data_IF_797122881544
#
_entry.id   IF_797122881544
#
_cell.length_a   1.000
_cell.length_b   1.000
_cell.length_c   1.000
_cell.angle_alpha   90.00
_cell.angle_beta   90.00
_cell.angle_gamma   90.00
#
_symmetry.space_group_name_H-M   'P 1'
#
loop_
_entity.id
_entity.type
_entity.pdbx_description
1 polymer ?
#
# COMPACT_ATOMS: atom_id res chain seq x y z
N UNK A 1 0.90 -16.07 24.09
CA UNK A 1 1.16 -17.08 23.32
C UNK A 1 2.13 -16.46 22.72
N UNK A 2 3.01 -16.90 22.29
CA UNK A 2 4.37 -16.71 21.31
C UNK A 2 3.91 -17.74 19.86
N UNK A 3 4.15 -16.58 19.00
CA UNK A 3 3.54 -17.66 17.72
C UNK A 3 4.70 -18.16 16.80
N UNK A 4 5.14 -19.23 16.53
CA UNK A 4 6.23 -20.03 15.54
C UNK A 4 6.08 -19.00 14.13
N UNK A 5 7.02 -19.46 13.42
CA UNK A 5 7.11 -19.34 12.05
C UNK A 5 5.58 -19.79 11.19
N UNK A 6 5.91 -21.42 11.88
CA UNK A 6 4.77 -22.54 10.77
C UNK A 6 3.38 -21.75 11.62
N UNK A 7 3.36 -21.63 12.70
CA UNK A 7 1.59 -21.10 12.93
C UNK A 7 1.13 -20.00 12.15
N UNK A 8 2.61 -18.83 11.66
CA UNK A 8 2.06 -17.61 11.00
C UNK A 8 1.86 -18.42 9.74
N UNK A 9 2.72 -19.01 9.23
CA UNK A 9 2.13 -19.59 7.53
C UNK A 9 1.02 -20.63 7.66
N UNK A 10 0.88 -21.24 8.75
CA UNK A 10 -0.40 -21.69 8.44
C UNK A 10 -1.77 -20.87 8.50
N UNK A 11 -1.77 -19.46 9.09
CA UNK A 11 -2.32 -18.62 9.09
C UNK A 11 -2.67 -17.94 7.60
N UNK A 12 -1.42 -17.51 7.14
CA UNK A 12 -1.82 -17.41 5.44
C UNK A 12 -2.26 -18.11 5.29
N UNK A 13 -1.98 -19.55 4.84
CA UNK A 13 -2.83 -20.20 4.11
C UNK A 13 -4.32 -20.72 4.55
N UNK A 14 -4.77 -20.07 5.84
CA UNK A 14 -6.13 -20.52 5.83
C UNK A 14 -6.90 -18.83 5.79
N UNK A 15 -6.09 -17.93 5.08
CA UNK A 15 -6.48 -16.73 4.86
C UNK A 15 -6.98 -17.23 3.11
N UNK A 16 -6.59 -17.73 2.85
CA UNK A 16 -7.33 -18.29 1.26
C UNK A 16 -6.07 -17.80 0.22
N UNK A 17 -4.80 -17.22 0.94
CA UNK A 17 -3.66 -16.82 0.22
C UNK A 17 -2.78 -18.01 -0.40
N UNK A 18 -2.44 -17.73 -2.18
CA UNK A 18 -1.75 -18.89 -2.29
C UNK A 18 -0.35 -18.40 -2.39
N UNK A 19 0.41 -19.55 -2.83
CA UNK A 19 1.96 -19.04 -2.87
C UNK A 19 2.49 -18.61 -3.79
N UNK A 20 1.61 -18.50 -5.15
CA UNK A 20 1.46 -17.54 -6.41
C UNK A 20 1.26 -16.24 -6.36
N UNK A 21 0.15 -15.68 -4.92
CA UNK A 21 -0.70 -14.69 -5.38
C UNK A 21 0.43 -13.30 -5.19
N UNK A 22 -0.27 -12.24 -5.46
CA UNK A 22 0.27 -10.96 -5.35
C UNK A 22 0.04 -9.79 -4.28
N UNK A 23 0.64 -9.82 -3.32
CA UNK A 23 0.02 -9.12 -2.38
C UNK A 23 0.80 -8.01 -1.56
N UNK A 24 -0.07 -6.54 -1.49
CA UNK A 24 0.63 -5.64 -0.57
C UNK A 24 -0.03 -5.57 0.37
N UNK A 25 1.13 -5.80 1.51
CA UNK A 25 0.84 -5.87 3.21
C UNK A 25 0.88 -4.39 3.87
N UNK A 26 -0.12 -4.12 4.52
CA UNK A 26 0.39 -2.61 5.38
C UNK A 26 0.11 -3.19 6.66
N UNK A 27 0.79 -2.90 7.95
CA UNK A 27 0.96 -3.98 9.31
C UNK A 27 1.78 -3.06 10.46
N UNK A 28 1.17 -3.57 11.89
CA UNK A 28 1.62 -3.18 12.68
C UNK A 28 1.53 -3.93 13.33
N UNK A 29 3.09 -4.61 13.71
CA UNK A 29 4.44 -5.23 14.16
C UNK A 29 2.96 -5.50 15.60
N UNK A 30 2.92 -3.95 16.29
CA UNK A 30 2.27 -4.69 17.92
C UNK A 30 0.99 -5.31 17.84
N UNK A 31 0.00 -5.21 16.65
CA UNK A 31 -0.92 -5.97 16.55
C UNK A 31 -0.65 -7.24 16.44
N UNK A 32 0.14 -7.99 15.84
CA UNK A 32 0.78 -9.37 15.64
C UNK A 32 0.74 -10.32 17.08
N UNK A 33 0.94 -9.77 17.90
CA UNK A 33 0.94 -10.11 19.46
C UNK A 33 2.49 -10.50 19.24
N UNK A 34 2.96 -11.32 20.50
CA UNK A 34 4.41 -11.94 20.82
C UNK A 34 4.26 -13.35 19.37
N UNK A 35 5.62 -12.80 18.75
CA UNK A 35 6.33 -13.65 17.80
C UNK A 35 7.68 -14.51 18.20
N UNK A 36 7.71 -15.25 18.08
CA UNK A 36 9.45 -16.10 18.12
C UNK A 36 10.39 -15.76 17.43
N UNK A 37 11.47 -15.22 17.71
CA UNK A 37 12.50 -14.50 16.09
C UNK A 37 11.94 -12.72 16.24
N UNK A 38 10.50 -12.28 16.95
CA UNK A 38 9.98 -10.94 16.62
C UNK A 38 9.73 -10.57 14.69
N UNK A 39 10.03 -9.37 14.40
CA UNK A 39 9.74 -9.03 13.50
C UNK A 39 10.09 -10.01 12.03
N UNK A 40 11.54 -10.67 12.06
CA UNK A 40 12.13 -11.17 11.02
C UNK A 40 11.51 -12.76 11.48
N UNK A 41 10.73 -13.25 11.81
CA UNK A 41 10.21 -14.36 11.93
C UNK A 41 8.90 -13.87 10.69
N UNK A 42 8.33 -12.70 11.27
CA UNK A 42 7.15 -12.65 10.65
C UNK A 42 7.34 -12.40 8.67
N UNK A 43 8.16 -11.66 8.85
CA UNK A 43 8.78 -11.38 7.59
C UNK A 43 9.32 -12.71 6.70
N UNK A 44 10.14 -13.57 7.25
CA UNK A 44 10.31 -14.92 6.88
C UNK A 44 8.93 -15.66 6.34
N UNK A 45 8.12 -15.58 7.18
CA UNK A 45 7.10 -16.39 7.01
C UNK A 45 6.20 -16.07 5.41
N UNK A 46 5.77 -14.78 5.68
CA UNK A 46 5.68 -14.10 4.39
C UNK A 46 6.91 -14.06 3.14
N UNK A 47 7.82 -14.09 3.54
CA UNK A 47 8.68 -14.34 1.90
C UNK A 47 9.16 -15.25 2.02
N UNK A 48 8.78 -16.44 2.81
CA UNK A 48 9.29 -18.33 2.57
C UNK A 48 8.07 -18.83 1.58
N UNK A 49 6.27 -18.22 2.23
CA UNK A 49 5.47 -18.61 1.49
C UNK A 49 5.29 -18.16 0.04
N UNK A 50 5.55 -16.88 -0.22
CA UNK A 50 4.89 -16.30 -1.49
C UNK A 50 5.97 -16.00 -2.59
N UNK A 51 7.29 -17.48 -2.25
CA UNK A 51 8.58 -16.98 -3.02
C UNK A 51 8.57 -17.44 -4.65
N UNK A 52 6.99 -17.62 -4.77
CA UNK A 52 7.25 -17.81 -5.71
C UNK A 52 5.57 -16.83 -6.81
N UNK A 53 5.07 -16.08 -5.93
CA UNK A 53 4.73 -14.76 -6.06
C UNK A 53 4.92 -13.54 -5.98
N UNK A 54 4.23 -12.81 -5.15
CA UNK A 54 4.87 -11.22 -5.25
C UNK A 54 4.47 -10.35 -3.86
N UNK A 55 5.42 -10.44 -3.13
CA UNK A 55 5.08 -10.10 -1.63
C UNK A 55 5.54 -8.69 -1.47
N UNK A 56 5.01 -8.05 -1.00
CA UNK A 56 5.53 -6.43 -1.32
C UNK A 56 4.71 -5.98 0.07
N UNK A 57 5.36 -4.65 0.65
CA UNK A 57 5.22 -3.33 1.60
C UNK A 57 5.47 -2.06 0.91
N UNK A 58 4.67 -0.95 1.76
CA UNK A 58 4.97 0.53 1.70
C UNK A 58 6.13 0.74 1.82
N UNK A 59 7.22 1.60 1.28
CA UNK A 59 8.13 1.88 1.75
C UNK A 59 8.19 3.62 1.99
N UNK A 60 6.80 4.53 1.91
CA UNK A 60 7.19 5.28 2.12
C UNK A 60 7.90 6.56 2.85
N UNK A 61 8.55 7.86 2.18
CA UNK A 61 9.12 8.41 2.62
C UNK A 61 8.91 10.02 2.69
N UNK A 62 7.22 10.30 2.27
CA UNK A 62 6.62 11.79 2.39
C UNK A 62 6.84 11.93 3.76
N UNK A 63 7.44 11.02 4.63
CA UNK A 63 7.22 12.40 6.58
C UNK A 63 8.57 13.34 6.39
N UNK A 64 9.82 12.31 5.55
CA UNK A 64 11.45 12.91 5.55
C UNK A 64 11.54 14.07 4.30
N UNK A 65 10.63 13.70 3.02
CA UNK A 65 11.18 14.30 1.60
C UNK A 65 10.20 15.61 1.52
N UNK A 66 10.90 16.66 1.50
CA UNK A 66 10.78 17.95 1.63
C UNK A 66 11.83 18.97 1.37
N UNK A 67 11.63 20.05 1.55
CA UNK A 67 12.21 21.20 1.04
C UNK A 67 13.91 21.28 1.92
N UNK A 68 14.56 20.46 3.18
CA UNK A 68 15.81 20.33 3.65
C UNK A 68 15.80 18.77 2.92
N UNK A 69 15.31 18.01 2.63
CA UNK A 69 15.53 16.28 2.08
C UNK A 69 15.07 16.16 0.59
N UNK A 70 15.58 16.54 -0.36
CA UNK A 70 15.14 16.41 -1.57
C UNK A 70 16.18 15.19 -2.24
N UNK A 71 16.62 14.71 -1.85
CA UNK A 71 17.58 13.54 -2.40
C UNK A 71 16.67 11.81 -2.04
N UNK A 72 16.06 11.35 -2.56
CA UNK A 72 15.52 10.13 -2.34
C UNK A 72 16.69 9.19 -2.58
N UNK A 73 17.60 8.52 -1.97
CA UNK A 73 18.21 6.75 -1.39
C UNK A 73 17.68 5.75 -1.05
N UNK A 74 16.62 4.92 -2.24
CA UNK A 74 16.41 3.88 -2.56
C UNK A 74 16.62 2.81 -1.40
N UNK A 75 18.49 2.78 -1.39
CA UNK A 75 18.79 1.87 -0.40
C UNK A 75 18.74 2.58 0.59
N UNK A 76 19.12 3.48 1.51
CA UNK A 76 19.98 3.59 2.78
C UNK A 76 18.52 4.54 3.62
N UNK A 77 17.30 4.94 2.69
CA UNK A 77 16.63 5.83 3.56
C UNK A 77 15.57 4.75 3.94
N UNK A 78 15.08 5.16 5.63
CA UNK A 78 14.23 4.39 5.77
C UNK A 78 12.42 5.43 5.95
N UNK A 79 12.12 4.15 5.80
CA UNK A 79 10.62 4.20 5.58
C UNK A 79 9.45 5.28 6.99
N UNK A 80 9.13 5.76 6.51
CA UNK A 80 8.21 6.35 7.84
C UNK A 80 7.02 5.43 7.98
N UNK A 81 6.41 4.66 7.42
CA UNK A 81 5.60 3.95 7.90
C UNK A 81 5.38 2.64 8.56
N UNK A 82 6.68 2.47 9.39
CA UNK A 82 6.71 0.92 10.48
C UNK A 82 7.94 0.05 9.94
N UNK A 83 7.56 -0.57 11.18
CA UNK A 83 9.34 -1.60 11.81
C UNK A 83 9.43 -2.50 10.58
N UNK A 84 8.13 -3.52 10.50
CA UNK A 84 8.63 -4.37 9.37
C UNK A 84 8.80 -4.25 8.24
N UNK A 85 7.96 -3.01 7.33
CA UNK A 85 8.54 -1.89 6.65
C UNK A 85 9.58 -1.81 6.06
N UNK A 86 10.39 -1.15 7.32
CA UNK A 86 11.61 -0.62 7.26
C UNK A 86 12.87 -2.19 7.72
N UNK A 87 12.53 -2.83 8.18
CA UNK A 87 13.50 -4.41 7.90
C UNK A 87 13.03 -5.30 6.74
N UNK A 88 12.26 -4.88 5.73
CA UNK A 88 11.96 -5.45 4.80
C UNK A 88 12.91 -5.39 3.81
N UNK A 89 12.49 -3.91 3.56
CA UNK A 89 13.23 -3.52 1.92
C UNK A 89 14.87 -3.44 2.00
N UNK A 90 15.29 -4.11 2.99
CA UNK A 90 17.20 -4.43 3.07
C UNK A 90 17.39 -5.64 3.15
N UNK A 91 16.18 -6.85 3.28
CA UNK A 91 16.39 -8.21 2.71
C UNK A 91 17.36 -8.04 1.59
N UNK A 92 18.30 -9.56 1.31
CA UNK A 92 18.54 -10.09 0.67
C UNK A 92 17.08 -9.91 -0.49
N UNK A 93 17.40 -10.02 -1.56
CA UNK A 93 16.15 -10.26 -3.12
C UNK A 93 15.34 -9.20 -2.90
N UNK A 94 15.36 -8.40 -1.73
CA UNK A 94 14.12 -7.63 -2.12
C UNK A 94 14.71 -6.31 -3.22
N UNK A 95 13.45 -5.67 -3.44
CA UNK A 95 13.76 -4.76 -4.47
C UNK A 95 13.52 -3.54 -4.44
N UNK A 96 13.49 -1.97 -4.29
CA UNK A 96 12.62 -0.88 -3.82
C UNK A 96 12.08 -0.03 -4.89
N UNK A 97 11.34 -0.08 -5.32
CA UNK A 97 10.90 1.24 -6.26
C UNK A 97 10.85 2.69 -6.41
N UNK A 98 11.10 3.09 -7.09
CA UNK A 98 12.07 4.52 -7.49
C UNK A 98 10.87 5.54 -7.54
N UNK A 99 9.88 5.82 -6.49
CA UNK A 99 9.07 7.15 -6.58
C UNK A 99 9.67 7.60 -4.90
N UNK A 100 10.33 9.29 -4.90
CA UNK A 100 10.43 9.62 -4.07
C UNK A 100 9.94 9.73 -2.65
N UNK A 101 8.43 9.70 -2.65
CA UNK A 101 7.76 9.80 -1.17
C UNK A 101 6.88 8.53 -1.01
N UNK A 102 6.16 7.31 -2.03
CA UNK A 102 5.45 6.66 -2.09
C UNK A 102 6.08 5.28 -2.68
N UNK A 103 7.19 5.01 -2.63
CA UNK A 103 8.17 4.00 -3.00
C UNK A 103 7.51 2.28 -2.43
N UNK A 104 7.30 1.44 -3.00
CA UNK A 104 7.47 -0.04 -2.70
C UNK A 104 8.97 -0.63 -2.54
N UNK A 105 8.44 -1.59 -1.39
CA UNK A 105 9.76 -2.53 -1.25
C UNK A 105 8.86 -4.38 -2.04
N UNK A 106 9.59 -4.82 -2.80
CA UNK A 106 8.75 -5.79 -3.61
C UNK A 106 9.66 -7.22 -3.46
N UNK A 107 9.43 -8.24 -3.25
CA UNK A 107 10.07 -9.71 -3.04
C UNK A 107 8.98 -10.65 -4.04
N UNK A 108 9.94 -12.05 -4.35
CA UNK A 108 9.54 -12.91 -5.37
C UNK A 108 9.81 -12.75 -6.88
N UNK A 109 9.04 -13.60 -7.40
CA UNK A 109 9.92 -14.09 -8.80
C UNK A 109 9.38 -12.98 -9.73
N UNK A 110 9.09 -11.70 -9.49
CA UNK A 110 8.41 -10.94 -10.56
C UNK A 110 8.14 -10.00 -10.32
N UNK A 111 9.31 -9.46 -8.88
CA UNK A 111 9.57 -8.19 -8.27
C UNK A 111 10.17 -7.28 -8.89
N UNK A 112 11.02 -7.26 -9.80
CA UNK A 112 12.23 -6.55 -10.27
C UNK A 112 11.17 -5.80 -11.74
N UNK A 113 10.70 -7.01 -12.35
CA UNK A 113 9.72 -6.04 -13.57
C UNK A 113 8.41 -5.64 -12.45
N UNK A 114 7.99 -5.58 -11.76
CA UNK A 114 6.89 -5.32 -11.32
C UNK A 114 7.16 -3.75 -10.65
N UNK A 115 8.53 -3.52 -10.14
CA UNK A 115 8.72 -2.19 -9.54
C UNK A 115 9.16 -1.54 -10.88
N UNK A 116 9.81 -1.86 -12.34
CA UNK A 116 10.57 -1.22 -13.28
C UNK A 116 9.32 -0.46 -13.48
N UNK A 117 9.96 1.22 -14.04
CA UNK A 117 9.11 2.14 -14.78
C UNK A 117 8.62 3.25 -13.63
N UNK A 118 8.75 2.50 -12.21
CA UNK A 118 8.17 3.87 -11.22
C UNK A 118 9.02 5.27 -11.26
N UNK A 119 10.23 5.12 -11.48
CA UNK A 119 10.59 6.46 -11.60
C UNK A 119 10.31 7.48 -12.89
N UNK A 120 9.35 6.60 -13.88
CA UNK A 120 8.83 7.44 -14.60
C UNK A 120 7.48 8.56 -14.29
N UNK A 121 6.79 8.17 -13.57
CA UNK A 121 5.55 8.57 -12.71
C UNK A 121 5.53 9.93 -11.99
N UNK A 122 4.77 10.39 -11.80
CA UNK A 122 4.88 11.51 -11.59
C UNK A 122 3.82 12.17 -10.13
N UNK A 123 3.24 11.14 -10.02
CA UNK A 123 2.03 11.29 -8.62
C UNK A 123 2.32 10.04 -8.10
N UNK A 124 2.11 10.46 -6.57
CA UNK A 124 2.30 9.24 -5.43
C UNK A 124 1.78 7.97 -6.07
N UNK A 125 0.34 7.85 -6.43
CA UNK A 125 -0.52 6.87 -6.84
C UNK A 125 -0.69 6.57 -8.11
N UNK A 126 -0.12 6.79 -9.37
CA UNK A 126 -0.11 7.25 -10.64
C UNK A 126 -1.13 5.94 -10.96
N UNK A 127 -1.90 5.74 -12.02
CA UNK A 127 -2.55 4.44 -12.68
C UNK A 127 -1.35 3.65 -12.91
N UNK A 128 -0.46 3.90 -13.72
CA UNK A 128 0.52 3.33 -14.27
C UNK A 128 1.63 3.17 -13.12
N UNK A 129 1.67 3.50 -12.24
CA UNK A 129 2.91 3.69 -11.04
C UNK A 129 2.50 1.76 -10.29
N UNK A 130 3.41 1.96 -9.62
CA UNK A 130 2.84 0.27 -8.33
C UNK A 130 2.07 0.45 -7.54
N UNK A 131 1.20 1.64 -7.45
CA UNK A 131 0.43 1.36 -6.93
C UNK A 131 -1.27 1.38 -7.55
N UNK A 132 -1.17 1.64 -8.70
CA UNK A 132 -2.42 1.71 -9.87
C UNK A 132 -2.15 -0.17 -10.38
N UNK A 133 -0.74 -0.29 -10.51
CA UNK A 133 -0.99 -1.58 -11.01
C UNK A 133 -1.46 -3.07 -10.42
N UNK A 134 -1.39 -2.88 -9.07
CA UNK A 134 -2.10 -3.91 -7.45
C UNK A 134 -3.52 -4.30 -8.62
N UNK A 135 -4.29 -2.92 -9.36
CA UNK A 135 -5.52 -3.64 -9.62
C UNK A 135 -5.41 -4.49 -10.80
N UNK A 136 -4.36 -4.25 -11.84
CA UNK A 136 -4.28 -4.35 -13.25
C UNK A 136 -3.91 -6.22 -13.06
N UNK A 137 -2.78 -6.91 -12.01
CA UNK A 137 -2.29 -7.52 -11.51
C UNK A 137 -3.23 -8.74 -10.58
N UNK A 138 -4.56 -8.05 -10.05
CA UNK A 138 -5.11 -8.62 -9.41
C UNK A 138 -4.64 -8.83 -7.89
N UNK A 139 -4.30 -7.86 -7.24
CA UNK A 139 -3.11 -8.22 -6.41
C UNK A 139 -3.83 -8.54 -4.94
N UNK A 140 -4.05 -9.04 -4.43
CA UNK A 140 -4.60 -8.64 -2.17
C UNK A 140 -3.82 -7.75 -2.08
N UNK A 141 -4.89 -6.76 -1.11
CA UNK A 141 -4.10 -6.33 -0.26
C UNK A 141 -4.63 -6.08 1.62
N UNK A 142 -3.51 -7.22 2.25
CA UNK A 142 -4.04 -6.86 3.95
C UNK A 142 -3.45 -6.42 4.26
N UNK A 143 -4.69 -5.50 5.30
CA UNK A 143 -4.50 -4.40 6.21
C UNK A 143 -3.99 -5.11 7.64
N UNK A 144 -3.13 -5.68 8.53
CA UNK A 144 -2.57 -6.74 9.78
C UNK A 144 -2.69 -5.49 10.62
N UNK A 145 -3.85 -5.04 11.80
CA UNK A 145 -3.92 -4.65 12.38
C UNK A 145 -3.47 -3.52 12.62
N UNK A 146 -4.20 -2.54 10.93
CA UNK A 146 -4.54 -1.62 10.95
C UNK A 146 -5.97 -1.40 9.63
N UNK A 147 -6.86 -0.35 9.85
CA UNK A 147 -8.08 -0.04 9.18
C UNK A 147 -7.51 0.42 7.61
N UNK A 148 -8.45 0.87 6.86
CA UNK A 148 -8.82 1.14 5.55
C UNK A 148 -8.11 2.59 5.75
N UNK A 149 -7.80 3.77 6.24
CA UNK A 149 -6.94 4.61 6.36
C UNK A 149 -5.68 4.60 6.29
N UNK A 150 -4.91 3.41 6.32
CA UNK A 150 -3.44 2.87 5.85
C UNK A 150 -3.88 2.22 4.29
N UNK A 151 -4.73 1.92 3.59
CA UNK A 151 -4.77 1.38 2.79
C UNK A 151 -4.53 2.54 1.82
N UNK A 152 -3.54 2.72 0.86
CA UNK A 152 -3.17 3.74 -0.03
C UNK A 152 -3.52 3.14 -1.14
N UNK A 153 -3.37 1.71 -1.52
CA UNK A 153 -4.53 2.07 -2.69
C UNK A 153 -5.71 2.61 -3.34
N UNK A 154 -6.46 3.02 -2.24
CA UNK A 154 -7.73 3.66 -2.33
C UNK A 154 -6.92 4.94 -2.96
N UNK A 155 -5.81 5.35 -2.82
CA UNK A 155 -5.66 7.48 -3.65
C UNK A 155 -5.58 6.42 -5.01
N UNK A 156 -4.56 5.42 -5.37
CA UNK A 156 -4.86 5.22 -6.66
C UNK A 156 -6.06 4.94 -7.63
N UNK A 157 -6.82 5.21 -6.85
CA UNK A 157 -8.27 4.49 -7.59
C UNK A 157 -9.16 6.34 -7.58
N UNK A 158 -8.55 6.85 -6.53
CA UNK A 158 -8.85 8.21 -6.52
C UNK A 158 -8.02 8.75 -7.78
N UNK A 159 -6.78 8.96 -7.95
CA UNK A 159 -6.23 9.12 -9.05
C UNK A 159 -6.18 8.77 -10.00
N UNK A 160 -7.20 7.36 -10.47
CA UNK A 160 -7.75 7.20 -11.77
C UNK A 160 -9.08 7.88 -12.14
N UNK A 161 -9.81 8.48 -11.02
CA UNK A 161 -10.43 9.15 -11.44
C UNK A 161 -10.93 10.42 -11.56
N UNK A 162 -9.32 11.03 -11.41
CA UNK A 162 -9.32 12.64 -11.16
C UNK A 162 -10.28 13.17 -10.30
N UNK A 163 -9.66 12.63 -8.88
CA UNK A 163 -10.45 13.36 -8.08
C UNK A 163 -10.50 14.83 -7.72
N UNK A 164 -11.35 15.52 -7.64
CA UNK A 164 -10.01 17.19 -7.45
C UNK A 164 -9.40 17.54 -6.41
N UNK A 165 -9.07 18.68 -6.21
CA UNK A 165 -7.80 19.04 -4.43
C UNK A 165 -7.52 17.66 -4.61
N UNK A 166 -6.94 16.55 -4.90
CA UNK A 166 -5.75 16.05 -4.52
C UNK A 166 -4.62 15.89 -4.59
N UNK A 167 -3.93 16.45 -5.27
CA UNK A 167 -2.34 17.13 -5.90
C UNK A 167 -1.98 18.49 -4.99
N UNK A 168 -1.03 18.52 -4.81
CA UNK A 168 -0.27 19.97 -4.86
C UNK A 168 -0.62 20.45 -6.63
N UNK A 169 -0.95 21.79 -6.85
CA UNK A 169 -1.06 22.22 -8.21
C UNK A 169 0.29 22.84 -8.58
N UNK A 170 1.28 22.44 -7.52
CA UNK A 170 3.18 22.62 -8.43
C UNK A 170 3.82 21.29 -8.41
N UNK A 171 4.79 20.42 -8.68
CA UNK A 171 5.20 19.47 -8.33
C UNK A 171 6.85 19.92 -7.57
N UNK A 172 6.79 18.89 -6.75
CA UNK A 172 8.09 18.99 -5.49
C UNK A 172 9.14 18.44 -6.35
N UNK A 173 10.46 19.35 -6.19
CA UNK A 173 11.86 19.30 -7.40
C UNK A 173 12.67 18.10 -6.03
N UNK A 174 12.81 16.98 -6.68
CA UNK A 174 13.11 16.15 -6.20
C UNK A 174 14.02 15.44 -6.93
N UNK A 175 15.20 14.50 -6.35
CA UNK A 175 16.10 13.66 -7.21
C UNK A 175 16.12 12.27 -6.69
N UNK A 176 16.67 11.58 -7.47
CA UNK A 176 16.57 9.90 -6.81
C UNK A 176 18.15 9.48 -7.23
N UNK A 177 18.64 9.12 -5.95
CA UNK A 177 19.89 8.75 -5.67
C UNK A 177 20.25 7.18 -6.40
N UNK A 178 20.55 6.75 -7.99
CA UNK A 178 21.00 5.52 -8.39
C UNK A 178 22.34 4.63 -7.92
N UNK A 179 21.83 3.81 -8.36
CA UNK A 179 23.45 2.52 -8.00
C UNK A 179 24.38 2.89 -8.18
N UNK A 180 24.86 3.59 -9.11
CA UNK A 180 25.66 4.33 -9.84
C UNK A 180 26.35 5.59 -9.02
N UNK A 181 25.73 5.76 -8.15
CA UNK A 181 25.79 7.11 -7.33
C UNK A 181 25.13 8.48 -8.22
N UNK A 182 25.12 8.41 -9.34
CA UNK A 182 24.36 9.55 -9.98
C UNK A 182 23.30 10.02 -9.40
N UNK A 183 22.52 11.45 -10.13
CA UNK A 183 21.16 11.68 -9.07
C UNK A 183 20.52 12.21 -11.00
N UNK A 184 19.25 11.41 -10.28
CA UNK A 184 17.94 11.31 -11.55
C UNK A 184 17.06 12.05 -10.77
N UNK A 185 17.06 13.58 -11.51
CA UNK A 185 15.95 14.51 -11.21
C UNK A 185 14.09 13.51 -11.50
N UNK A 186 13.39 14.16 -10.41
CA UNK A 186 12.22 13.08 -10.56
C UNK A 186 11.83 14.67 -9.79
N UNK A 187 10.77 15.25 -10.31
CA UNK A 187 9.84 15.98 -9.64
C UNK A 187 8.60 15.43 -9.91
N UNK A 188 8.12 15.52 -8.89
CA UNK A 188 6.83 14.67 -7.92
C UNK A 188 5.91 15.88 -7.64
N UNK A 189 4.20 15.46 -8.00
CA UNK A 189 3.26 16.18 -7.37
C UNK A 189 2.78 15.34 -5.87
N UNK A 190 2.14 16.04 -5.25
CA UNK A 190 1.95 15.40 -3.76
C UNK A 190 0.84 15.16 -3.15
N UNK A 191 0.13 14.09 -2.66
CA UNK A 191 -1.06 14.36 -2.40
C UNK A 191 -0.86 15.48 -0.97
N UNK A 192 -2.15 16.24 -1.39
CA UNK A 192 -2.23 17.44 -0.42
C UNK A 192 -4.24 17.77 -0.82
N UNK A 193 -4.61 18.21 0.59
CA UNK A 193 -6.08 18.99 0.22
C UNK A 193 -5.61 20.25 1.34
N UNK A 194 -6.32 21.21 0.76
CA UNK A 194 -5.88 22.58 1.20
C UNK A 194 -6.48 22.76 3.06
N UNK A 195 -8.13 21.87 2.66
CA UNK A 195 -9.14 22.16 3.80
C UNK A 195 -9.18 21.02 5.16
N UNK A 196 -8.40 19.72 4.28
CA UNK A 196 -8.39 18.45 5.22
C UNK A 196 -6.74 17.62 4.77
N UNK A 197 -5.94 18.18 5.41
CA UNK A 197 -4.61 17.26 5.24
C UNK A 197 -4.52 15.78 4.85
N UNK A 198 -5.54 15.42 6.12
CA UNK A 198 -5.61 13.85 6.61
C UNK A 198 -6.65 12.97 6.16
N UNK A 199 -7.06 13.16 4.46
CA UNK A 199 -7.60 12.51 3.82
C UNK A 199 -8.35 10.80 3.70
N UNK A 200 -7.04 10.11 4.32
CA UNK A 200 -7.29 8.76 4.41
C UNK A 200 -7.81 8.26 5.91
N UNK A 201 -7.96 9.49 6.71
CA UNK A 201 -8.28 9.32 7.86
C UNK A 201 -10.09 8.85 7.58
N UNK A 202 -10.54 9.59 6.35
CA UNK A 202 -11.98 9.22 6.06
C UNK A 202 -12.15 7.53 5.28
N UNK A 203 -10.96 7.15 5.19
CA UNK A 203 -11.19 5.89 4.27
C UNK A 203 -12.40 4.61 4.77
N UNK A 204 -12.06 4.26 6.34
CA UNK A 204 -12.98 3.78 7.19
C UNK A 204 -14.83 3.55 6.65
N UNK A 205 -14.79 4.82 5.89
CA UNK A 205 -16.35 4.92 5.83
C UNK A 205 -16.57 4.14 4.44
N UNK A 206 -15.72 3.75 3.69
CA UNK A 206 -15.68 2.34 2.63
C UNK A 206 -16.04 1.05 2.97
N UNK A 207 -15.97 1.08 4.49
CA UNK A 207 -15.55 -0.75 4.79
C UNK A 207 -17.20 -0.89 4.56
N UNK A 208 -18.15 -0.73 4.98
CA UNK A 208 -19.92 -1.31 4.94
C UNK A 208 -19.84 -1.61 3.40
N UNK A 209 -19.51 -0.73 2.38
CA UNK A 209 -19.61 -0.82 0.78
C UNK A 209 -18.49 -2.31 0.43
N UNK A 210 -17.17 -2.32 0.71
CA UNK A 210 -16.23 -2.93 0.50
C UNK A 210 -16.61 -4.41 1.05
N UNK A 211 -16.82 -4.32 2.39
CA UNK A 211 -17.63 -5.86 3.02
C UNK A 211 -18.99 -6.44 2.12
N UNK A 212 -19.71 -5.44 1.95
CA UNK A 212 -21.25 -6.14 1.50
C UNK A 212 -21.16 -6.70 0.16
N UNK A 213 -19.98 -5.98 -0.61
CA UNK A 213 -20.03 -5.98 -2.26
C UNK A 213 -18.55 -6.99 -2.01
N UNK A 214 -18.06 -7.71 -1.27
CA UNK A 214 -17.66 -8.97 -1.55
C UNK A 214 -16.02 -8.76 -1.59
N UNK A 215 -15.57 -7.08 -1.64
CA UNK A 215 -14.38 -6.74 -1.98
C UNK A 215 -13.22 -6.56 -0.72
N UNK A 216 -14.24 -7.03 0.29
CA UNK A 216 -13.24 -7.31 1.42
C UNK A 216 -13.56 -7.91 2.83
N UNK A 217 -12.94 -8.78 3.20
CA UNK A 217 -13.74 -9.42 4.49
C UNK A 217 -12.59 -8.93 5.35
N UNK A 218 -13.07 -10.16 6.75
CA UNK A 218 -11.87 -10.23 8.11
C UNK A 218 -11.63 -11.10 8.15
N UNK A 219 -10.33 -11.07 8.59
CA UNK A 219 -9.35 -12.47 8.72
C UNK A 219 -8.18 -12.07 10.05
N UNK A 220 -7.78 -13.32 10.42
CA UNK A 220 -6.84 -13.30 11.08
C UNK A 220 -5.47 -13.75 11.28
N UNK A 221 -4.13 -12.55 11.83
CA UNK A 221 -2.82 -12.89 11.87
C UNK A 221 -2.47 -12.59 13.30
N UNK A 222 -1.96 -13.47 13.65
CA UNK A 222 -1.27 -13.32 14.69
C UNK A 222 -2.53 -13.30 15.60
N UNK A 223 -2.33 -11.69 16.86
CA UNK A 223 -3.36 -11.62 17.69
C UNK A 223 -4.06 -10.62 16.55
N UNK A 224 -3.81 -9.88 15.24
CA UNK A 224 -4.12 -8.99 14.55
C UNK A 224 -5.48 -9.30 14.16
N UNK A 225 -6.75 -8.59 14.17
CA UNK A 225 -7.47 -8.25 12.77
C UNK A 225 -7.11 -7.54 12.31
N UNK A 226 -7.46 -8.28 10.89
CA UNK A 226 -6.70 -7.90 9.93
C UNK A 226 -8.04 -7.97 8.84
N UNK A 227 -8.02 -6.96 8.05
CA UNK A 227 -8.56 -7.23 6.55
C UNK A 227 -8.47 -7.68 5.09
N UNK A 228 -8.90 -8.66 4.90
CA UNK A 228 -8.45 -8.95 3.28
C UNK A 228 -8.67 -8.30 2.12
N UNK A 229 -8.28 -7.49 1.40
CA UNK A 229 -9.49 -7.29 0.59
C UNK A 229 -8.83 -7.23 -1.26
N UNK A 230 -9.66 -7.57 -1.58
CA UNK A 230 -9.49 -8.42 -3.48
C UNK A 230 -9.03 -6.45 -4.39
N UNK A 231 -7.80 -6.67 -4.60
CA UNK A 231 -7.58 -4.89 -5.60
C UNK A 231 -8.83 -4.49 -6.47
N UNK A 232 -9.17 -5.34 -7.24
CA UNK A 232 -9.56 -4.99 -8.43
C UNK A 232 -11.59 -4.93 -7.96
N UNK A 233 -12.12 -5.54 -6.84
CA UNK A 233 -13.10 -5.54 -6.33
C UNK A 233 -13.16 -4.38 -5.89
N UNK A 234 -12.26 -3.88 -4.70
CA UNK A 234 -12.00 -2.42 -4.26
C UNK A 234 -11.89 -1.31 -4.97
N UNK A 235 -10.98 -1.52 -6.06
CA UNK A 235 -11.16 -0.51 -6.97
C UNK A 235 -12.65 -0.33 -8.02
N UNK A 236 -13.24 -1.19 -8.36
CA UNK A 236 -14.47 -1.40 -8.87
C UNK A 236 -15.98 -0.66 -7.88
N UNK A 237 -15.84 -1.05 -6.56
CA UNK A 237 -16.93 -0.28 -5.42
C UNK A 237 -16.68 1.00 -5.35
N UNK A 238 -15.24 1.46 -5.40
CA UNK A 238 -14.97 3.25 -5.01
C UNK A 238 -15.05 3.83 -5.97
N UNK A 239 -14.81 3.29 -7.31
CA UNK A 239 -15.37 3.87 -8.58
C UNK A 239 -16.44 4.42 -8.58
N UNK A 240 -17.29 3.05 -8.47
CA UNK A 240 -19.12 3.35 -8.30
C UNK A 240 -19.01 4.59 -7.35
N UNK A 241 -18.66 4.65 -6.29
CA UNK A 241 -18.99 5.32 -5.06
C UNK A 241 -18.57 6.89 -5.83
N UNK A 242 -17.46 7.29 -6.38
CA UNK A 242 -16.90 8.20 -6.88
C UNK A 242 -17.51 8.59 -8.24
N UNK A 243 -18.25 8.06 -8.65
CA UNK A 243 -18.84 8.59 -10.06
C UNK A 243 -20.27 9.30 -9.41
N UNK A 244 -20.71 8.66 -8.21
CA UNK A 244 -21.98 9.32 -7.50
C UNK A 244 -21.45 10.73 -7.44
N UNK A 245 -20.62 11.01 -6.64
CA UNK A 245 -19.92 12.29 -6.10
C UNK A 245 -18.38 12.49 -6.17
N UNK A 246 -17.51 13.12 -6.84
CA UNK A 246 -15.74 12.37 -6.80
C UNK A 246 -15.27 12.75 -5.59
N UNK A 247 -16.02 13.97 -4.50
CA UNK A 247 -15.02 14.57 -3.65
C UNK A 247 -15.56 13.91 -2.07
N UNK A 248 -16.01 12.68 -2.27
CA UNK A 248 -17.22 12.22 -1.03
C UNK A 248 -16.22 11.81 0.08
N UNK A 249 -14.30 11.31 -0.38
CA UNK A 249 -13.77 10.97 0.42
C UNK A 249 -13.19 12.19 0.83
N UNK A 250 -12.98 13.14 0.47
CA UNK A 250 -13.12 14.71 0.67
C UNK A 250 -13.85 14.85 2.14
N UNK A 251 -14.97 14.16 2.91
CA UNK A 251 -15.74 15.30 3.11
C UNK A 251 -15.90 13.88 4.06
N UNK A 252 -16.70 14.30 5.27
CA UNK A 252 -16.62 13.37 6.80
C UNK A 252 -17.73 12.74 6.74
N UNK A 253 -19.27 13.16 5.39
CA UNK A 253 -20.26 12.33 5.77
C UNK A 253 -20.54 10.58 5.36
N UNK A 254 -21.17 9.91 5.72
CA UNK A 254 -21.50 8.59 5.12
C UNK A 254 -22.17 8.65 4.09
N UNK A 255 -21.50 7.43 3.15
CA UNK A 255 -21.51 7.40 1.69
C UNK A 255 -22.80 6.81 1.64
N UNK A 256 -24.09 7.33 0.92
CA UNK A 256 -25.34 6.84 0.55
C UNK A 256 -25.14 5.06 0.40
N UNK A 257 -26.09 4.36 0.81
CA UNK A 257 -26.25 2.85 0.58
C UNK A 257 -26.34 2.65 -1.08
N UNK A 258 -27.16 3.51 -1.46
CA UNK A 258 -27.91 3.22 -3.18
C UNK A 258 -26.64 3.45 -4.34
N UNK A 259 -25.58 4.44 -3.72
CA UNK A 259 -24.71 4.80 -4.70
C UNK A 259 -23.27 3.28 -4.81
N UNK A 260 -23.73 1.92 -4.01
CA UNK A 260 -22.88 1.23 -3.87
C UNK A 260 -23.48 -0.31 -4.12
N UNK A 261 -24.94 -0.49 -3.79
CA UNK A 261 -25.77 -1.72 -4.09
C UNK A 261 -26.00 -1.05 -5.05
N UNK A 262 -26.41 -2.26 -5.23
CA UNK A 262 -26.62 -2.89 -7.10
C UNK A 262 -28.34 -3.56 -6.83
N UNK A 263 -29.56 -2.80 -7.08
CA UNK A 263 -30.66 -3.35 -6.81
C UNK A 263 -31.28 -5.11 -7.07
#
# INVERSE_FOLDING_TARGET
>A
MNYTKQQLTDMIHRMGIQPDDSIMVHASMKSIGNVEGGADTVLDAWMEYLSDGLFMMPTHTWAQMGPDCRIFDPQNMSSCVGLLTNLFHIRPGVVRSLHPTHSIAAYGKKAKEYIAGEETVDTPCSPEGCWGRLENIGAKILLIGVGHERNTFIHAVEESMNVPERLTDEPSEFFIRQADGSLLRRPVYRHYNKNEPHISEHYPKLAPALETCGAARHVSFGDADCILCDARQTASVTRRILSHEKTCLLERDVIPQEWWQED
#
